data_IF_020069370445
#
_entry.id   IF_020069370445
#
_cell.length_a   1.000
_cell.length_b   1.000
_cell.length_c   1.000
_cell.angle_alpha   90.00
_cell.angle_beta   90.00
_cell.angle_gamma   90.00
#
_symmetry.space_group_name_H-M   'P 1'
#
loop_
_entity.id
_entity.type
_entity.pdbx_description
1 polymer ?
#
# COMPACT_ATOMS: atom_id res chain seq x y z
N UNK A 1 -14.40 -4.29 -3.31
CA UNK A 1 -13.82 -3.46 -3.14
C UNK A 1 -13.93 -3.13 -1.48
N UNK A 2 -13.33 -4.19 -1.00
CA UNK A 2 -13.54 -3.55 0.44
C UNK A 2 -11.91 -3.49 0.88
N UNK A 3 -12.00 -1.69 1.60
CA UNK A 3 -10.91 -1.99 1.97
C UNK A 3 -10.56 -2.49 3.13
N UNK A 4 -9.05 -3.02 3.26
CA UNK A 4 -8.55 -3.13 4.58
C UNK A 4 -8.36 -2.63 6.09
N UNK A 5 -8.57 -0.94 5.87
CA UNK A 5 -8.53 -0.01 6.22
C UNK A 5 -9.28 -0.18 7.91
N UNK A 6 -8.62 -0.01 9.01
CA UNK A 6 -9.14 -0.10 10.33
C UNK A 6 -10.04 1.24 10.41
N UNK A 7 -11.53 1.62 10.77
CA UNK A 7 -11.84 2.44 11.56
C UNK A 7 -11.75 3.45 11.70
N UNK A 8 -10.52 3.00 13.10
CA UNK A 8 -9.89 4.37 13.61
C UNK A 8 -8.22 3.76 14.20
N UNK A 9 -7.99 4.55 14.65
CA UNK A 9 -6.35 4.52 14.93
C UNK A 9 -5.47 4.76 13.79
N UNK A 10 -4.07 4.37 13.61
CA UNK A 10 -2.96 4.76 13.04
C UNK A 10 -2.49 5.96 12.92
N UNK A 11 -1.23 6.10 12.59
CA UNK A 11 -0.66 8.01 12.18
C UNK A 11 -0.83 8.31 11.03
N UNK A 12 -2.18 8.27 10.94
CA UNK A 12 -2.84 9.82 9.33
C UNK A 12 -3.35 10.10 9.62
N UNK A 13 -4.26 11.46 9.26
CA UNK A 13 -5.26 12.39 9.02
C UNK A 13 -5.68 11.82 7.83
N UNK A 14 -7.00 11.49 8.64
CA UNK A 14 -8.22 11.49 8.04
C UNK A 14 -9.34 12.67 7.33
N UNK A 15 -8.61 13.58 7.80
CA UNK A 15 -8.95 14.65 7.11
C UNK A 15 -8.77 15.38 5.32
N UNK A 16 -7.46 14.74 5.59
CA UNK A 16 -6.69 15.01 4.75
C UNK A 16 -6.50 14.24 3.46
N UNK A 17 -7.22 14.00 2.82
CA UNK A 17 -7.00 12.51 1.59
C UNK A 17 -6.35 13.07 0.41
N UNK A 18 -5.54 12.35 -0.01
CA UNK A 18 -4.26 12.99 -1.07
C UNK A 18 -4.38 11.44 -2.08
N UNK A 19 -4.57 12.02 -3.19
CA UNK A 19 -4.78 11.38 -4.58
C UNK A 19 -3.29 11.17 -5.54
N UNK A 20 -3.13 9.80 -5.43
CA UNK A 20 -1.37 9.52 -5.75
C UNK A 20 -2.15 8.16 -7.22
N UNK A 21 -0.74 8.21 -8.00
CA UNK A 21 -0.80 6.95 -9.11
C UNK A 21 0.76 6.04 -8.88
N UNK A 22 0.06 4.93 -9.06
CA UNK A 22 0.88 3.64 -9.23
C UNK A 22 0.71 2.91 -10.10
N UNK A 23 1.42 2.26 -10.62
CA UNK A 23 1.52 1.24 -11.91
C UNK A 23 0.40 1.59 -12.78
N UNK A 24 0.34 2.94 -13.28
CA UNK A 24 -0.62 3.42 -14.01
C UNK A 24 -2.16 4.17 -13.75
N UNK A 25 -2.74 3.40 -12.54
CA UNK A 25 -3.96 3.68 -11.88
C UNK A 25 -4.31 4.71 -10.61
N UNK A 26 -5.31 5.21 -10.71
CA UNK A 26 -5.10 6.30 -9.53
C UNK A 26 -5.30 5.57 -8.10
N UNK A 27 -4.94 5.93 -6.86
CA UNK A 27 -5.22 5.42 -6.26
C UNK A 27 -5.43 6.84 -4.48
N UNK A 28 -6.19 6.01 -3.86
CA UNK A 28 -6.55 7.15 -2.67
C UNK A 28 -5.72 6.96 -1.41
N UNK A 29 -5.28 8.03 -0.39
CA UNK A 29 -4.58 7.58 0.73
C UNK A 29 -4.86 9.05 1.47
N UNK A 30 -3.79 8.97 2.88
CA UNK A 30 -4.35 10.14 3.87
C UNK A 30 -3.27 10.75 3.66
N UNK A 31 -3.03 12.28 4.40
CA UNK A 31 -1.72 12.16 5.09
C UNK A 31 -1.26 11.29 6.19
N UNK A 32 0.27 11.08 5.90
CA UNK A 32 0.72 10.57 6.67
C UNK A 32 0.60 8.89 6.56
N UNK A 33 -0.22 8.32 5.69
CA UNK A 33 0.59 7.21 4.90
C UNK A 33 1.82 6.98 3.99
N UNK A 34 2.44 5.87 4.24
CA UNK A 34 3.19 5.54 2.89
C UNK A 34 2.51 4.97 2.09
N UNK A 35 3.21 4.73 0.76
CA UNK A 35 2.84 3.81 -0.33
C UNK A 35 2.40 2.04 0.04
N UNK A 36 3.33 1.83 0.69
CA UNK A 36 2.54 0.75 1.61
C UNK A 36 0.82 0.39 1.98
N UNK A 37 1.07 1.25 3.04
CA UNK A 37 -0.02 1.23 4.02
C UNK A 37 -1.73 2.11 3.18
N UNK A 38 -0.85 2.84 1.89
CA UNK A 38 -2.49 2.99 1.09
C UNK A 38 -2.93 2.36 -0.18
N UNK A 39 -1.78 1.37 -0.40
CA UNK A 39 -2.11 0.64 -1.44
C UNK A 39 -2.70 -0.87 -0.94
N UNK A 40 -2.43 -1.12 0.26
CA UNK A 40 -3.07 -2.00 1.29
C UNK A 40 -4.53 -2.04 1.75
N UNK A 41 -4.26 -0.59 2.35
CA UNK A 41 -6.06 0.19 2.38
C UNK A 41 -7.01 0.05 1.23
N UNK A 42 -6.42 -0.19 0.43
CA UNK A 42 -7.42 -0.16 -1.13
C UNK A 42 -7.08 -1.43 -1.62
N UNK A 43 -7.11 -2.38 -0.70
CA UNK A 43 -7.28 -3.88 -1.04
C UNK A 43 -5.81 -4.34 -2.18
N UNK A 44 -4.74 -3.69 -2.68
CA UNK A 44 -3.52 -3.90 -3.84
C UNK A 44 -3.29 -4.62 -2.23
N UNK A 45 -2.98 -6.21 -3.23
CA UNK A 45 -2.19 -7.33 -2.20
C UNK A 45 -1.17 -7.73 -3.30
N UNK A 46 -0.89 -7.51 -4.70
CA UNK A 46 0.32 -7.87 -5.80
C UNK A 46 0.70 -6.11 -5.60
N UNK A 47 2.15 -6.05 -5.31
CA UNK A 47 2.59 -5.07 -5.87
C UNK A 47 4.08 -5.52 -6.90
N UNK A 48 4.43 -6.93 -6.92
CA UNK A 48 5.34 -7.07 -8.11
C UNK A 48 5.49 -8.81 -8.72
N UNK A 49 6.63 -9.17 -8.57
CA UNK A 49 7.38 -10.41 -8.96
C UNK A 49 8.41 -10.95 -8.82
N UNK A 50 8.43 -11.97 -7.90
CA UNK A 50 9.98 -12.32 -7.78
C UNK A 50 10.76 -12.08 -8.81
N UNK A 51 12.03 -12.03 -8.44
CA UNK A 51 13.32 -11.78 -9.66
C UNK A 51 13.06 -13.05 -10.57
N UNK A 52 13.23 -14.11 -9.66
CA UNK A 52 14.02 -15.70 -10.12
C UNK A 52 12.91 -16.29 -10.69
N UNK A 53 11.55 -16.39 -9.93
CA UNK A 53 10.65 -17.54 -10.30
C UNK A 53 9.21 -16.66 -10.81
N UNK A 54 9.20 -15.27 -10.82
CA UNK A 54 8.20 -14.53 -11.27
C UNK A 54 6.38 -15.18 -10.29
N UNK A 55 7.13 -15.13 -9.15
CA UNK A 55 6.11 -15.70 -8.22
C UNK A 55 5.33 -14.25 -7.69
N UNK A 56 4.45 -13.95 -7.72
CA UNK A 56 3.14 -12.81 -7.16
C UNK A 56 3.88 -12.86 -5.85
N UNK A 57 4.83 -11.12 -5.37
CA UNK A 57 5.21 -11.00 -4.46
C UNK A 57 3.88 -9.41 -3.86
N UNK A 58 3.63 -9.28 -2.29
CA UNK A 58 3.17 -8.18 -1.36
C UNK A 58 3.87 -7.88 -0.65
N UNK A 59 3.70 -6.64 -0.11
CA UNK A 59 4.04 -6.41 1.52
C UNK A 59 4.13 -7.56 2.23
N UNK A 60 5.65 -7.70 2.78
CA UNK A 60 5.71 -8.34 3.53
C UNK A 60 6.45 -7.82 4.97
N UNK A 61 6.60 -6.70 5.39
CA UNK A 61 6.89 -5.76 6.15
C UNK A 61 6.41 -4.33 6.50
N UNK A 62 6.84 -3.44 7.23
CA UNK A 62 6.58 -2.18 7.63
C UNK A 62 7.70 -1.35 7.59
N UNK A 63 9.16 -1.56 6.98
CA UNK A 63 9.81 -0.89 7.35
C UNK A 63 10.82 -1.25 6.28
N UNK A 64 12.31 -0.58 6.70
CA UNK A 64 13.41 -0.55 5.69
C UNK A 64 13.96 -1.95 5.43
N UNK A 65 13.45 -2.48 5.94
CA UNK A 65 13.55 -4.18 5.86
C UNK A 65 12.84 -5.15 4.78
N UNK A 66 11.84 -4.44 4.29
CA UNK A 66 10.79 -4.71 3.03
C UNK A 66 11.82 -5.51 2.28
N UNK A 67 11.33 -6.96 1.97
CA UNK A 67 12.06 -7.04 0.34
C UNK A 67 11.60 -7.36 -1.07
N UNK A 68 9.96 -6.82 -1.20
CA UNK A 68 9.41 -7.16 -1.84
C UNK A 68 8.73 -6.08 -2.46
N UNK A 69 8.59 -4.86 -1.84
CA UNK A 69 7.92 -3.65 -2.61
C UNK A 69 8.77 -2.93 -2.79
N UNK A 70 9.47 -2.44 -3.66
CA UNK A 70 11.03 -1.26 -4.14
C UNK A 70 10.20 -0.58 -5.17
#
# INVERSE_FOLDING_TARGET
MSGFRTTTGGRIDRSRGLSFRFDGSTYQGFAGDTLASALMAGGVRLLGRSFKYHRPRGVYTMGPEEPNAL
#
